data_IF_471471683266
#
_entry.id   IF_471471683266
#
_cell.length_a   1.000
_cell.length_b   1.000
_cell.length_c   1.000
_cell.angle_alpha   90.00
_cell.angle_beta   90.00
_cell.angle_gamma   90.00
#
_symmetry.space_group_name_H-M   'P 1'
#
loop_
_entity.id
_entity.type
_entity.pdbx_description
1 polymer ?
#
# COMPACT_ATOMS: atom_id res chain seq x y z
N UNK A 1 5.10 20.09 -1.67
CA UNK A 1 4.33 20.70 -1.64
C UNK A 1 3.99 21.24 -0.62
N UNK A 2 3.10 22.48 -0.24
CA UNK A 2 2.36 22.71 1.09
C UNK A 2 0.63 22.12 1.08
N UNK A 3 0.40 22.02 2.02
CA UNK A 3 -0.95 21.09 2.50
C UNK A 3 -1.89 21.75 1.97
N UNK A 4 -1.71 23.00 2.01
CA UNK A 4 -2.94 24.05 1.27
C UNK A 4 -3.05 23.89 -0.20
N UNK A 5 -2.01 23.51 -1.07
CA UNK A 5 -1.46 22.83 -2.94
C UNK A 5 -2.26 21.63 -2.82
N UNK A 6 -2.46 20.64 -2.12
CA UNK A 6 -3.09 19.34 -2.11
C UNK A 6 -4.69 19.82 -1.76
N UNK A 7 -5.01 20.58 -0.33
CA UNK A 7 -6.19 20.51 -0.57
C UNK A 7 -6.42 21.41 -1.85
N UNK A 8 -6.12 22.34 -2.36
CA UNK A 8 -7.19 23.02 -3.69
C UNK A 8 -6.89 21.98 -4.92
N UNK A 9 -5.88 20.61 -5.05
CA UNK A 9 -6.10 19.98 -5.95
C UNK A 9 -7.26 18.68 -5.87
N UNK A 10 -7.65 18.26 -4.40
CA UNK A 10 -8.35 17.84 -3.85
C UNK A 10 -9.96 18.37 -4.18
N UNK A 11 -10.10 19.34 -3.90
CA UNK A 11 -11.53 20.36 -4.49
C UNK A 11 -11.62 20.21 -5.79
N UNK A 12 -10.73 20.91 -6.67
CA UNK A 12 -10.45 20.61 -8.46
C UNK A 12 -10.94 18.98 -8.89
N UNK A 13 -10.64 17.86 -8.51
CA UNK A 13 -10.82 16.95 -8.47
C UNK A 13 -12.12 16.40 -7.90
N UNK A 14 -12.47 17.00 -6.91
CA UNK A 14 -14.27 16.97 -6.47
C UNK A 14 -15.33 17.24 -7.76
N UNK A 15 -14.68 18.10 -8.04
CA UNK A 15 -15.51 18.50 -8.52
C UNK A 15 -15.20 18.50 -10.45
N UNK A 16 -14.50 17.17 -10.51
CA UNK A 16 -14.71 16.55 -11.94
C UNK A 16 -13.29 17.21 -12.74
N UNK A 17 -12.04 17.74 -12.12
CA UNK A 17 -11.19 18.14 -13.06
C UNK A 17 -9.97 16.79 -12.93
N UNK A 18 -9.96 16.29 -13.93
CA UNK A 18 -9.16 14.71 -13.89
C UNK A 18 -7.90 15.29 -14.10
N UNK A 19 -7.74 16.17 -14.62
CA UNK A 19 -5.82 17.08 -14.69
C UNK A 19 -5.52 16.91 -13.05
N UNK A 20 -5.88 17.39 -12.24
CA UNK A 20 -6.17 17.82 -10.42
C UNK A 20 -6.48 16.40 -9.88
N UNK A 21 -6.63 15.42 -10.57
CA UNK A 21 -6.64 14.42 -10.13
C UNK A 21 -5.27 13.49 -9.88
N UNK A 22 -5.14 13.86 -11.31
CA UNK A 22 -3.61 12.89 -12.29
C UNK A 22 -2.63 13.86 -11.17
N UNK A 23 -2.14 15.10 -11.09
CA UNK A 23 -1.66 15.64 -10.13
C UNK A 23 -1.59 15.11 -8.79
N UNK A 24 -2.74 14.75 -8.43
CA UNK A 24 -2.73 14.25 -6.63
C UNK A 24 -2.42 12.90 -6.72
N UNK A 25 -2.29 12.36 -7.66
CA UNK A 25 -2.09 10.51 -7.58
C UNK A 25 -0.54 10.76 -7.92
N UNK A 26 -0.17 11.20 -8.78
CA UNK A 26 1.35 11.89 -9.38
C UNK A 26 1.75 12.06 -7.83
N UNK A 27 1.58 12.84 -6.87
CA UNK A 27 2.91 13.32 -5.90
C UNK A 27 2.56 11.98 -4.74
N UNK A 28 1.74 10.64 -5.21
CA UNK A 28 1.62 9.51 -4.67
C UNK A 28 2.34 8.18 -4.57
N UNK A 29 2.16 8.77 -6.54
CA UNK A 29 2.28 7.08 -7.04
C UNK A 29 3.60 6.19 -6.91
N UNK A 30 5.12 7.04 -6.30
CA UNK A 30 5.40 5.97 -5.84
C UNK A 30 5.51 4.78 -4.93
N UNK A 31 4.92 5.89 -3.20
CA UNK A 31 4.56 5.33 -2.20
C UNK A 31 3.39 3.86 -2.42
N UNK A 32 2.23 4.45 -3.67
CA UNK A 32 1.25 3.63 -3.40
C UNK A 32 1.62 2.04 -4.01
N UNK A 33 2.61 2.41 -5.19
CA UNK A 33 2.73 1.15 -6.20
C UNK A 33 4.16 0.46 -4.67
N UNK A 34 4.45 0.65 -4.32
CA UNK A 34 6.19 0.75 -3.47
C UNK A 34 4.92 -0.51 -2.33
N UNK A 35 3.82 0.22 -1.69
CA UNK A 35 3.01 -0.38 -0.45
C UNK A 35 2.69 -1.80 -1.19
N UNK A 36 2.18 -1.66 -2.54
CA UNK A 36 1.19 -2.78 -3.67
C UNK A 36 1.66 -3.99 -3.46
N UNK A 37 3.63 -3.13 -3.74
CA UNK A 37 4.67 -4.34 -4.51
C UNK A 37 5.14 -5.00 -3.09
N UNK A 38 5.02 -4.42 -1.67
CA UNK A 38 5.41 -5.26 -0.89
C UNK A 38 4.27 -5.96 -0.31
N UNK A 39 3.15 -5.74 -0.56
CA UNK A 39 2.18 -6.46 -0.11
C UNK A 39 1.41 -7.59 -1.08
N UNK A 40 1.71 -7.36 -2.47
CA UNK A 40 1.11 -8.33 -3.32
C UNK A 40 2.28 -9.57 -3.45
N UNK A 41 3.73 -8.95 -3.62
CA UNK A 41 4.81 -9.76 -4.10
C UNK A 41 5.02 -10.09 -5.11
N UNK A 42 4.60 -9.31 -6.28
CA UNK A 42 4.69 -9.47 -7.44
C UNK A 42 4.06 -7.82 -8.53
N UNK A 43 4.95 -7.20 -9.42
CA UNK A 43 5.29 -6.29 -9.61
C UNK A 43 3.49 -6.20 -11.00
N UNK A 44 3.39 -7.19 -11.76
CA UNK A 44 2.34 -7.04 -12.45
C UNK A 44 0.73 -6.89 -11.66
N UNK A 45 0.99 -7.55 -10.31
CA UNK A 45 -0.43 -7.82 -9.05
C UNK A 45 -0.16 -6.34 -8.83
N UNK A 46 0.72 -5.68 -8.60
CA UNK A 46 0.67 -4.62 -7.92
C UNK A 46 0.34 -3.39 -8.62
N UNK A 47 1.18 -3.31 -10.08
CA UNK A 47 0.31 -2.31 -11.04
C UNK A 47 -1.16 -2.34 -11.02
N UNK A 48 -1.79 -3.99 -11.30
CA UNK A 48 -2.87 -3.75 -11.55
C UNK A 48 -3.86 -3.36 -10.18
N UNK A 49 -3.29 -3.75 -9.04
CA UNK A 49 -4.00 -3.25 -7.78
C UNK A 49 -3.93 -1.51 -7.70
N UNK A 50 -3.00 -1.18 -8.20
CA UNK A 50 -2.66 0.08 -8.36
C UNK A 50 -3.92 1.40 -9.28
N UNK A 51 -3.92 0.63 -10.38
CA UNK A 51 -4.88 0.84 -11.91
C UNK A 51 -6.08 0.46 -11.34
N UNK A 52 -6.58 -0.38 -10.31
CA UNK A 52 -7.57 -0.51 -10.30
C UNK A 52 -8.19 0.21 -9.19
N UNK A 53 -7.40 0.29 -7.82
CA UNK A 53 -7.39 1.61 -6.99
C UNK A 53 -7.32 3.70 -7.45
N UNK A 54 -6.92 3.71 -8.25
CA UNK A 54 -6.87 4.79 -9.58
C UNK A 54 -8.18 5.11 -9.71
N UNK A 55 -8.63 3.97 -10.55
CA UNK A 55 -9.88 4.08 -11.00
C UNK A 55 -11.32 4.68 -10.19
N UNK A 56 -10.92 3.63 -8.89
CA UNK A 56 -12.33 3.32 -7.97
C UNK A 56 -12.09 5.36 -7.14
N UNK A 57 -10.12 5.73 -6.68
CA UNK A 57 -10.37 6.62 -6.43
C UNK A 57 -11.15 7.83 -7.39
N UNK A 58 -10.89 7.93 -8.37
CA UNK A 58 -11.40 8.68 -9.39
C UNK A 58 -12.62 9.11 -9.35
N UNK A 59 -13.74 8.06 -9.55
CA UNK A 59 -15.19 7.76 -9.45
C UNK A 59 -15.57 8.09 -8.01
N UNK A 60 -14.80 7.92 -6.75
CA UNK A 60 -15.14 8.08 -5.48
C UNK A 60 -14.67 8.93 -4.94
N UNK A 61 -13.64 10.44 -5.09
CA UNK A 61 -13.34 11.37 -4.79
C UNK A 61 -14.08 12.62 -4.64
N UNK A 62 -15.70 12.47 -5.37
CA UNK A 62 -16.96 13.40 -4.99
C UNK A 62 -17.23 13.26 -3.11
N UNK A 63 -17.18 11.81 -2.77
CA UNK A 63 -17.41 10.98 -1.50
C UNK A 63 -16.58 11.51 -0.50
N UNK A 64 -15.38 12.11 -0.85
CA UNK A 64 -14.49 12.45 0.48
C UNK A 64 -14.67 13.35 1.24
N UNK A 65 -15.01 13.40 2.32
CA UNK A 65 -15.21 13.98 3.14
C UNK A 65 -14.21 14.87 3.96
N UNK A 66 -13.01 14.42 4.07
CA UNK A 66 -11.95 15.47 4.56
C UNK A 66 -10.66 15.56 3.42
N UNK A 67 -10.66 16.74 2.64
CA UNK A 67 -9.76 16.93 1.90
C UNK A 67 -8.26 16.16 2.23
N UNK A 68 -7.82 16.85 3.52
CA UNK A 68 -6.63 16.15 4.23
C UNK A 68 -6.59 15.25 4.01
N UNK A 69 -7.58 14.34 4.42
CA UNK A 69 -7.20 12.77 4.22
C UNK A 69 -7.29 12.00 3.15
N UNK A 70 -6.64 12.50 1.73
CA UNK A 70 -6.66 12.35 0.83
C UNK A 70 -5.38 11.02 0.29
N UNK A 71 -4.38 11.02 1.27
CA UNK A 71 -3.62 10.21 1.14
C UNK A 71 -3.57 8.82 1.69
N UNK A 72 -4.67 9.14 3.40
CA UNK A 72 -4.73 7.75 3.65
C UNK A 72 -5.84 7.22 2.74
N UNK A 73 -7.15 7.67 2.54
CA UNK A 73 -8.22 7.11 1.95
C UNK A 73 -7.56 6.80 0.38
N UNK A 74 -6.30 7.55 -0.24
CA UNK A 74 -6.33 6.23 -1.17
C UNK A 74 -5.63 4.74 -0.93
N UNK A 75 -4.25 5.09 0.31
CA UNK A 75 -4.13 3.87 0.53
C UNK A 75 -5.46 2.74 1.42
N UNK A 76 -6.33 3.30 1.66
CA UNK A 76 -7.19 2.35 2.47
C UNK A 76 -8.11 2.02 0.93
N UNK A 77 -7.99 2.64 -0.20
CA UNK A 77 -8.83 2.04 -1.54
C UNK A 77 -7.83 0.46 -2.06
N UNK A 78 -6.44 1.27 -1.93
CA UNK A 78 -5.36 0.43 -2.28
C UNK A 78 -5.36 -1.20 -1.56
N UNK A 79 -5.45 -0.59 0.05
CA UNK A 79 -4.86 -1.88 0.55
C UNK A 79 -6.42 -3.05 0.63
N UNK A 80 -7.91 -2.49 -0.36
CA UNK A 80 -8.58 -3.24 -0.41
C UNK A 80 -8.23 -3.98 -1.93
N UNK A 81 -7.83 -3.16 -2.73
CA UNK A 81 -7.52 -4.14 -3.98
C UNK A 81 -6.54 -5.19 -3.93
N UNK A 82 -5.24 -4.86 -3.13
CA UNK A 82 -4.35 -5.96 -3.07
C UNK A 82 -4.98 -6.92 -1.96
N UNK A 83 -5.80 -6.76 -1.22
CA UNK A 83 -6.48 -7.95 -0.51
C UNK A 83 -7.24 -8.28 -0.91
N UNK A 84 -7.93 -7.94 -1.96
CA UNK A 84 -8.96 -9.15 -2.79
C UNK A 84 -7.94 -9.72 -4.01
N UNK A 85 -7.11 -9.15 -3.83
CA UNK A 85 -6.10 -9.90 -5.22
C UNK A 85 -5.51 -11.25 -4.24
N UNK A 86 -4.93 -10.99 -3.30
CA UNK A 86 -4.44 -12.08 -2.23
C UNK A 86 -5.55 -13.07 -1.73
N UNK A 87 -6.72 -12.62 -1.80
CA UNK A 87 -7.87 -13.42 -1.66
C UNK A 87 -7.69 -14.31 -2.79
N UNK A 88 -7.92 -13.81 -4.13
CA UNK A 88 -7.87 -14.87 -5.54
C UNK A 88 -6.74 -15.33 -5.86
N UNK A 89 -5.45 -14.87 -5.75
CA UNK A 89 -4.47 -15.84 -5.39
C UNK A 89 -4.41 -16.81 -4.55
N UNK A 90 -4.71 -16.83 -3.04
CA UNK A 90 -4.77 -18.00 -2.04
C UNK A 90 -6.32 -18.86 -2.53
N UNK A 91 -6.89 -18.43 -3.46
CA UNK A 91 -7.98 -19.80 -3.99
C UNK A 91 -7.46 -20.61 -5.09
N UNK A 92 -6.93 -19.48 -5.80
CA UNK A 92 -5.70 -20.39 -6.83
C UNK A 92 -4.97 -21.11 -7.00
N UNK A 93 -4.61 -21.31 -5.39
CA UNK A 93 -3.09 -21.89 -5.57
C UNK A 93 -2.92 -23.42 -5.97
N UNK A 94 -3.81 -24.28 -5.81
CA UNK A 94 -3.99 -25.34 -6.53
C UNK A 94 -3.56 -25.47 -7.76
N UNK A 95 -3.60 -24.50 -8.80
CA UNK A 95 -3.37 -24.04 -10.29
C UNK A 95 -1.71 -23.64 -10.72
N UNK A 96 -1.00 -22.99 -9.37
CA UNK A 96 0.17 -22.53 -10.68
C UNK A 96 1.13 -22.21 -9.48
N UNK A 97 2.34 -22.94 -9.07
CA UNK A 97 3.60 -22.79 -8.43
C UNK A 97 4.10 -22.31 -9.86
N UNK A 98 4.72 -20.84 -9.75
CA UNK A 98 5.80 -20.49 -10.89
C UNK A 98 5.13 -18.98 -11.14
N UNK A 99 5.55 -18.43 -9.82
CA UNK A 99 6.26 -17.14 -10.68
C UNK A 99 7.60 -16.36 -10.04
N UNK A 100 8.54 -16.50 -11.46
CA UNK A 100 9.47 -15.93 -11.60
C UNK A 100 9.60 -14.52 -11.30
N UNK A 101 11.57 -14.65 -10.51
CA UNK A 101 11.49 -13.04 -9.64
C UNK A 101 11.38 -12.07 -11.02
N UNK A 102 10.62 -11.72 -10.76
CA UNK A 102 10.29 -10.35 -12.02
C UNK A 102 11.36 -9.21 -11.88
N UNK A 103 11.89 -8.04 -12.51
CA UNK A 103 12.72 -7.48 -12.76
C UNK A 103 12.30 -6.28 -11.93
N UNK A 104 12.65 -5.65 -10.91
CA UNK A 104 11.95 -4.76 -10.40
C UNK A 104 12.28 -3.47 -10.90
N UNK A 105 11.82 -2.22 -10.71
CA UNK A 105 12.06 -0.72 -11.39
C UNK A 105 12.79 -0.05 -10.62
N UNK A 106 13.64 -0.85 -9.65
CA UNK A 106 14.80 -0.24 -8.96
C UNK A 106 16.27 -0.57 -8.94
N UNK A 107 17.01 0.42 -8.28
CA UNK A 107 18.35 0.68 -9.12
C UNK A 107 18.76 -1.05 -8.41
N UNK A 108 20.58 -1.31 -9.51
CA UNK A 108 20.67 -2.60 -8.82
C UNK A 108 21.58 -2.79 -7.67
N UNK A 109 21.68 -1.29 -6.89
CA UNK A 109 22.11 -1.34 -5.59
C UNK A 109 21.06 -1.94 -4.31
N UNK A 110 19.69 -2.16 -4.36
CA UNK A 110 18.72 -2.35 -3.56
C UNK A 110 18.38 -3.79 -4.17
N UNK A 111 19.32 -4.58 -5.01
CA UNK A 111 18.27 -5.67 -4.88
C UNK A 111 18.43 -6.90 -4.33
N UNK A 112 19.66 -7.07 -3.45
CA UNK A 112 19.64 -8.27 -2.61
C UNK A 112 18.94 -8.22 -1.40
N UNK A 113 19.35 -6.37 -0.91
CA UNK A 113 18.50 -6.35 0.13
C UNK A 113 17.26 -6.29 0.11
N UNK A 114 16.33 -5.67 -1.07
CA UNK A 114 15.41 -6.15 -1.54
C UNK A 114 14.34 -7.52 -1.01
N UNK A 115 15.38 -8.19 -1.53
CA UNK A 115 15.21 -9.66 -1.94
C UNK A 115 15.15 -10.50 -0.52
N UNK A 116 15.90 -10.11 0.68
CA UNK A 116 15.55 -10.21 1.89
C UNK A 116 14.94 -9.65 2.73
N UNK A 117 14.48 -8.41 2.34
CA UNK A 117 13.08 -7.72 3.28
C UNK A 117 11.55 -8.46 2.34
N UNK A 118 11.77 -8.47 0.99
CA UNK A 118 10.17 -9.22 0.54
C UNK A 118 10.30 -10.85 0.97
N UNK A 119 11.42 -11.47 1.15
CA UNK A 119 11.07 -13.36 1.79
C UNK A 119 10.96 -12.85 3.21
N UNK A 120 11.47 -11.94 4.03
CA UNK A 120 10.75 -11.92 5.27
C UNK A 120 9.69 -11.21 5.41
N UNK A 121 8.93 -10.27 4.56
CA UNK A 121 8.13 -9.70 4.88
C UNK A 121 6.62 -11.00 4.08
N UNK A 122 6.81 -11.96 3.37
CA UNK A 122 6.19 -12.84 2.99
C UNK A 122 6.21 -13.71 3.93
N UNK A 123 6.84 -14.09 5.00
CA UNK A 123 6.57 -14.99 6.50
C UNK A 123 5.81 -14.40 7.19
N UNK A 124 5.46 -13.00 7.05
CA UNK A 124 4.01 -12.40 8.19
C UNK A 124 2.95 -12.26 7.09
N UNK A 125 1.87 -12.91 8.09
CA UNK A 125 0.57 -12.84 7.32
C UNK A 125 0.40 -11.40 6.84
N UNK A 126 -0.72 -10.91 5.79
CA UNK A 126 -1.32 -10.06 5.09
C UNK A 126 -1.48 -8.87 5.46
N UNK A 127 -2.07 -9.17 6.50
CA UNK A 127 -2.39 -7.73 7.51
C UNK A 127 -1.01 -7.76 8.53
N UNK A 128 -0.41 -8.53 8.94
CA UNK A 128 1.03 -8.29 9.92
C UNK A 128 1.97 -7.32 8.75
N UNK A 129 2.33 -7.67 7.41
CA UNK A 129 2.73 -7.20 6.37
C UNK A 129 2.71 -5.92 6.19
N UNK A 130 0.74 -5.30 6.01
CA UNK A 130 0.59 -4.30 5.05
C UNK A 130 0.79 -3.28 6.31
N UNK A 131 0.19 -3.49 7.90
CA UNK A 131 0.48 -2.78 9.08
C UNK A 131 2.35 -2.24 9.42
N UNK A 132 3.20 -3.58 8.69
CA UNK A 132 4.54 -2.90 8.93
C UNK A 132 5.13 -1.85 7.82
N UNK A 133 4.62 -2.27 6.98
CA UNK A 133 4.87 -1.39 5.33
C UNK A 133 4.45 0.14 5.88
N UNK A 134 2.95 0.23 5.84
CA UNK A 134 2.15 1.45 6.50
C UNK A 134 3.00 2.51 7.75
N UNK A 135 3.56 1.57 8.81
CA UNK A 135 4.15 1.79 9.83
C UNK A 135 5.61 2.24 9.81
N UNK A 136 6.54 1.11 9.00
CA UNK A 136 7.64 1.99 8.05
C UNK A 136 8.40 2.87 7.17
N UNK A 137 7.48 2.32 6.12
CA UNK A 137 7.57 2.60 5.16
C UNK A 137 7.04 4.03 4.34
N UNK A 138 6.03 4.06 5.05
CA UNK A 138 5.42 5.53 4.94
C UNK A 138 4.61 6.07 6.21
N UNK A 139 5.58 6.08 7.65
CA UNK A 139 5.58 6.90 8.29
C UNK A 139 3.91 7.15 9.11
N UNK A 140 2.85 6.10 9.13
CA UNK A 140 1.80 6.50 9.58
C UNK A 140 1.81 5.63 11.02
N UNK A 141 0.85 6.21 12.11
CA UNK A 141 0.84 6.00 13.28
C UNK A 141 0.17 4.99 13.69
N UNK A 142 0.14 4.24 14.59
CA UNK A 142 -1.09 3.14 14.49
C UNK A 142 -2.58 3.39 15.03
N UNK A 143 -2.88 4.84 14.89
CA UNK A 143 -4.66 5.02 14.84
C UNK A 143 -4.68 5.72 13.30
N UNK A 144 -4.04 6.27 12.95
CA UNK A 144 -4.02 6.18 11.30
C UNK A 144 -4.17 4.90 10.29
N UNK A 145 -3.12 4.42 10.72
CA UNK A 145 -2.75 2.54 9.84
C UNK A 145 -4.34 1.93 10.81
N UNK A 146 -4.94 2.33 11.61
CA UNK A 146 -6.28 0.95 12.19
C UNK A 146 -7.73 2.21 11.47
N UNK A 147 -7.30 3.24 11.05
CA UNK A 147 -8.44 3.99 10.56
C UNK A 147 -7.83 3.55 8.72
N UNK A 148 -6.91 3.29 7.88
CA UNK A 148 -6.85 2.59 6.66
C UNK A 148 -7.34 1.24 6.93
N UNK A 149 -6.78 0.62 7.60
CA UNK A 149 -7.47 -0.99 7.69
C UNK A 149 -8.51 -1.19 7.92
N UNK A 150 -9.10 -0.88 8.80
CA UNK A 150 -10.20 -0.45 9.52
C UNK A 150 -10.40 -1.47 11.03
N UNK A 151 -8.97 -1.05 11.53
CA UNK A 151 -8.50 -1.67 12.98
C UNK A 151 -8.70 -1.07 13.95
N UNK A 152 -8.79 -1.86 15.04
CA UNK A 152 -8.47 -0.69 16.62
C UNK A 152 -7.21 -0.52 16.47
N UNK A 153 -6.76 0.49 17.25
CA UNK A 153 -5.11 1.29 17.42
C UNK A 153 -4.41 -0.05 19.09
N UNK A 154 -5.29 -0.08 19.84
CA UNK A 154 -4.68 -1.29 20.43
C UNK A 154 -4.92 -2.21 19.67
N UNK A 155 -5.11 -3.01 18.57
CA UNK A 155 -4.95 -4.22 17.69
C UNK A 155 -3.75 -3.95 16.67
N UNK A 156 -3.51 -2.67 16.11
CA UNK A 156 -2.28 -2.44 15.18
C UNK A 156 -1.02 -2.20 16.43
N UNK A 157 -1.24 -1.99 17.09
CA UNK A 157 -0.11 -1.34 17.92
C UNK A 157 0.39 -3.24 18.67
N UNK A 158 -0.17 -3.84 18.80
CA UNK A 158 -0.13 -5.26 19.34
C UNK A 158 0.77 -6.02 18.01
N UNK A 159 -0.13 -5.64 17.16
CA UNK A 159 0.43 -6.41 15.53
C UNK A 159 2.02 -5.85 15.58
N UNK A 160 2.11 -4.45 15.72
CA UNK A 160 3.60 -3.50 15.20
C UNK A 160 4.39 -4.16 15.59
N UNK A 161 4.52 -4.87 17.26
CA UNK A 161 5.32 -5.12 17.87
C UNK A 161 5.52 -6.80 17.73
N UNK A 162 4.45 -7.30 17.49
CA UNK A 162 4.61 -8.94 17.47
C UNK A 162 5.31 -9.06 15.69
N UNK A 163 5.15 -8.40 14.59
CA UNK A 163 5.97 -8.17 13.24
C UNK A 163 6.98 -7.95 13.43
N UNK A 164 7.26 -6.83 14.11
CA UNK A 164 8.43 -6.26 14.38
C UNK A 164 9.55 -7.27 15.30
N UNK A 165 9.27 -8.29 16.04
CA UNK A 165 10.07 -9.06 16.31
C UNK A 165 9.73 -10.26 15.39
N UNK A 166 9.26 -10.57 14.78
CA UNK A 166 9.67 -11.71 13.69
C UNK A 166 10.27 -10.85 12.72
N UNK A 167 10.36 -9.75 12.17
CA UNK A 167 11.09 -9.62 10.93
C UNK A 167 12.87 -9.61 11.94
N UNK A 168 12.76 -9.03 13.13
CA UNK A 168 14.02 -8.85 13.59
C UNK A 168 14.87 -10.22 13.91
N UNK A 169 14.37 -11.08 13.77
CA UNK A 169 14.37 -13.02 14.09
C UNK A 169 14.83 -13.05 12.71
N UNK A 170 14.57 -12.74 11.67
CA UNK A 170 14.57 -13.66 10.26
C UNK A 170 15.72 -12.68 8.97
N UNK A 171 15.87 -11.26 9.42
CA UNK A 171 16.97 -10.42 9.51
C UNK A 171 18.25 -10.19 10.07
N UNK A 172 18.29 -11.02 10.98
CA UNK A 172 19.96 -10.69 11.44
C UNK A 172 20.32 -9.03 11.84
N UNK A 173 19.40 -8.37 12.54
CA UNK A 173 19.43 -7.51 12.95
C UNK A 173 19.74 -6.85 14.47
#
# INVERSE_FOLDING_TARGET
MSSENVSNLVKKAKNGSAEAFGELYGLYAEDLFRFAYYSVGSVSVAEDCVSEAVCLAFESIPRLKKDASFKSWMFKILHNCCKNAQKIKYLRKDELELSNAENLPFSDKDYTENISLMNALKKLSGEERDIVILYYAQGYNSKEIGEILGLKDSTVRSKIERATEKLREMLVI
#
